data_IF_592199113419
#
_entry.id   IF_592199113419
#
_cell.length_a   1.000
_cell.length_b   1.000
_cell.length_c   1.000
_cell.angle_alpha   90.00
_cell.angle_beta   90.00
_cell.angle_gamma   90.00
#
_symmetry.space_group_name_H-M   'P 1'
#
loop_
_entity.id
_entity.type
_entity.pdbx_description
1 polymer ?
#
# COMPACT_ATOMS: atom_id res chain seq x y z
N UNK A 1 -14.30 7.44 -2.22
CA UNK A 1 -15.11 8.19 -1.80
C UNK A 1 -15.28 8.27 -0.38
N UNK A 2 -14.78 10.03 0.14
CA UNK A 2 -15.44 10.64 1.13
C UNK A 2 -13.33 10.88 1.41
N UNK A 3 -12.41 11.75 0.60
CA UNK A 3 -11.68 12.84 1.43
C UNK A 3 -12.64 14.24 1.83
N UNK A 4 -12.59 14.31 3.48
CA UNK A 4 -12.99 15.31 3.76
C UNK A 4 -11.72 16.43 4.13
N UNK A 5 -11.72 17.51 3.23
CA UNK A 5 -10.82 18.63 3.33
C UNK A 5 -10.11 18.85 4.61
N UNK A 6 -8.97 18.88 5.04
CA UNK A 6 -8.19 20.38 5.85
C UNK A 6 -7.05 20.63 4.96
N UNK A 7 -6.85 21.90 4.55
CA UNK A 7 -5.46 21.69 3.82
C UNK A 7 -4.90 22.40 4.97
N UNK A 8 -3.68 22.28 5.32
CA UNK A 8 -2.42 22.71 5.87
C UNK A 8 -1.06 22.87 5.10
N UNK A 9 -0.68 23.99 4.79
CA UNK A 9 0.61 23.98 4.60
C UNK A 9 1.83 23.06 5.32
N UNK A 10 2.91 22.73 4.52
CA UNK A 10 3.90 22.29 4.46
C UNK A 10 4.40 22.62 6.14
N UNK A 11 4.44 21.86 7.08
CA UNK A 11 4.72 21.69 8.42
C UNK A 11 4.94 20.50 9.15
N UNK A 12 6.30 20.52 9.36
CA UNK A 12 6.54 19.29 10.09
C UNK A 12 5.60 19.51 11.63
N UNK A 13 4.40 18.61 11.95
CA UNK A 13 3.50 18.88 13.32
C UNK A 13 3.44 17.21 13.79
N UNK A 14 3.93 16.91 15.08
CA UNK A 14 3.53 16.19 15.44
C UNK A 14 2.60 15.61 15.25
N UNK A 15 1.83 14.57 14.95
CA UNK A 15 0.07 14.22 14.75
C UNK A 15 -0.37 13.84 15.79
N UNK A 16 -1.31 14.37 16.02
CA UNK A 16 -2.22 14.65 17.35
C UNK A 16 -2.39 12.56 17.44
N UNK A 17 -2.50 12.02 18.64
CA UNK A 17 -2.85 10.63 19.07
C UNK A 17 -4.23 10.17 18.07
N UNK A 18 -4.57 10.62 17.50
CA UNK A 18 -6.32 10.23 16.68
C UNK A 18 -5.35 9.64 15.40
N UNK A 19 -4.61 10.70 14.99
CA UNK A 19 -4.18 10.24 13.52
C UNK A 19 -3.16 8.84 13.29
N UNK A 20 -1.84 9.18 14.21
CA UNK A 20 -1.86 8.01 15.29
C UNK A 20 -2.13 6.66 15.27
N UNK A 21 -3.87 6.57 15.14
CA UNK A 21 -4.26 5.16 15.26
C UNK A 21 -5.22 4.96 14.16
N UNK A 22 -5.89 5.65 13.32
CA UNK A 22 -6.52 5.63 12.19
C UNK A 22 -5.56 5.90 11.06
N UNK A 23 -4.66 6.13 10.95
CA UNK A 23 -3.70 5.97 9.47
C UNK A 23 -3.32 4.94 9.29
N UNK A 24 -3.38 4.04 10.33
CA UNK A 24 -2.33 2.56 10.12
C UNK A 24 -3.80 1.14 9.76
N UNK A 25 -4.72 1.38 10.20
CA UNK A 25 -5.68 1.18 9.83
C UNK A 25 -6.37 1.47 8.47
N UNK A 26 -6.06 2.78 8.32
CA UNK A 26 -6.89 2.98 6.57
C UNK A 26 -6.13 1.96 5.87
N UNK A 27 -4.67 2.05 6.36
CA UNK A 27 -3.65 1.52 5.56
C UNK A 27 -3.55 0.33 5.00
N UNK A 28 -3.99 -0.54 6.60
CA UNK A 28 -4.74 -1.86 6.30
C UNK A 28 -5.66 -2.15 5.73
N UNK A 29 -6.99 -1.49 5.63
CA UNK A 29 -8.05 -1.66 4.65
C UNK A 29 -7.89 -1.19 3.48
N UNK A 30 -6.54 -0.19 2.78
CA UNK A 30 -6.62 -0.14 1.33
C UNK A 30 -5.72 -1.43 1.08
N UNK A 31 -5.08 -2.24 1.83
CA UNK A 31 -4.52 -3.63 1.73
C UNK A 31 -5.18 -4.03 1.45
N UNK A 32 -6.47 -4.59 2.42
CA UNK A 32 -7.75 -5.53 1.63
C UNK A 32 -8.14 -5.32 0.47
N UNK A 33 -8.79 -3.99 0.74
CA UNK A 33 -9.19 -3.28 -1.07
C UNK A 33 -8.32 -3.49 -2.32
N UNK A 34 -7.25 -3.73 -2.29
CA UNK A 34 -5.83 -3.84 -3.39
C UNK A 34 -6.31 -5.49 -3.40
N UNK A 35 -5.94 -6.25 -2.38
CA UNK A 35 -5.72 -7.93 -2.19
C UNK A 35 -7.39 -8.56 -2.85
N UNK A 36 -8.40 -7.93 -2.77
CA UNK A 36 -10.00 -8.46 -3.71
C UNK A 36 -10.02 -8.01 -4.80
N UNK A 37 -9.57 -6.43 -4.82
CA UNK A 37 -9.26 -5.95 -6.74
C UNK A 37 -8.59 -6.77 -7.61
N UNK A 38 -7.42 -7.30 -6.68
CA UNK A 38 -6.26 -8.21 -7.66
C UNK A 38 -7.08 -9.45 -7.62
N UNK A 39 -7.45 -10.29 -6.95
CA UNK A 39 -8.27 -11.42 -6.87
C UNK A 39 -9.05 -11.37 -7.60
N UNK A 40 -9.99 -10.67 -7.97
CA UNK A 40 -10.98 -10.16 -8.77
C UNK A 40 -10.70 -10.08 -10.17
N UNK A 41 -10.18 -9.28 -10.70
CA UNK A 41 -9.31 -8.72 -11.79
C UNK A 41 -8.67 -10.60 -12.35
N UNK A 42 -7.87 -11.12 -11.42
CA UNK A 42 -7.01 -12.39 -12.01
C UNK A 42 -8.13 -13.46 -12.30
N UNK A 43 -9.51 -13.57 -11.63
CA UNK A 43 -10.56 -14.79 -11.81
C UNK A 43 -11.54 -14.20 -13.28
N UNK A 44 -11.65 -12.85 -13.42
CA UNK A 44 -12.28 -12.40 -14.69
C UNK A 44 -12.02 -12.69 -15.74
N UNK A 45 -10.48 -11.99 -15.24
CA UNK A 45 -9.18 -12.11 -16.66
C UNK A 45 -9.07 -13.55 -16.88
N UNK A 46 -9.43 -14.91 -16.06
CA UNK A 46 -8.96 -15.77 -16.12
C UNK A 46 -7.15 -16.31 -16.50
N UNK A 47 -6.55 -15.49 -15.50
CA UNK A 47 -5.14 -15.45 -15.32
C UNK A 47 -4.07 -16.39 -14.46
N UNK A 48 -4.61 -17.42 -14.77
CA UNK A 48 -3.82 -18.41 -13.51
C UNK A 48 -2.26 -18.37 -13.22
N UNK A 49 -1.71 -18.25 -14.07
CA UNK A 49 -0.05 -18.24 -14.16
C UNK A 49 0.18 -16.55 -14.34
N UNK A 50 -0.10 -15.93 -13.42
CA UNK A 50 0.05 -14.28 -13.32
C UNK A 50 0.93 -13.72 -11.78
N UNK A 51 2.31 -13.59 -11.81
CA UNK A 51 2.88 -12.95 -10.45
C UNK A 51 2.16 -11.47 -10.09
N UNK A 52 1.56 -11.42 -9.24
CA UNK A 52 1.16 -10.61 -8.66
C UNK A 52 1.72 -9.72 -7.47
N UNK A 53 2.69 -8.53 -7.59
CA UNK A 53 3.03 -7.88 -6.17
C UNK A 53 2.36 -6.58 -5.80
N UNK A 54 2.34 -6.96 -4.36
CA UNK A 54 1.74 -6.05 -3.85
C UNK A 54 2.27 -4.97 -3.36
N UNK A 55 2.25 -3.87 -3.05
CA UNK A 55 3.01 -2.68 -2.73
C UNK A 55 2.85 -1.75 -1.80
N UNK A 56 2.98 -1.39 -0.47
CA UNK A 56 2.52 -0.35 0.42
C UNK A 56 3.67 0.55 0.76
N UNK A 57 3.53 1.88 1.15
CA UNK A 57 4.44 2.77 1.99
C UNK A 57 4.17 2.56 2.97
N UNK A 58 2.98 1.89 3.81
CA UNK A 58 2.77 1.78 5.05
C UNK A 58 3.78 0.45 5.83
N UNK A 59 5.13 0.90 6.45
CA UNK A 59 5.53 0.03 7.10
C UNK A 59 4.83 -0.79 8.29
N UNK A 60 4.04 -0.19 8.90
CA UNK A 60 3.09 -0.59 9.70
C UNK A 60 2.08 -1.60 9.41
N UNK A 61 1.29 -1.55 8.07
CA UNK A 61 0.59 -2.63 7.53
C UNK A 61 1.36 -3.86 7.00
N UNK A 62 2.57 -3.11 6.45
CA UNK A 62 3.45 -4.79 6.14
C UNK A 62 3.70 -5.44 7.16
N UNK A 63 3.89 -4.29 8.72
CA UNK A 63 4.71 -5.85 9.65
C UNK A 63 3.52 -5.93 9.91
N UNK A 64 2.23 -6.22 9.86
CA UNK A 64 0.95 -6.48 10.31
C UNK A 64 1.20 -8.15 9.30
N UNK A 65 1.39 -8.24 8.19
CA UNK A 65 0.56 -8.51 7.20
C UNK A 65 1.98 -9.49 6.95
N UNK A 66 2.92 -9.89 7.59
CA UNK A 66 4.52 -9.92 7.10
C UNK A 66 4.83 -10.83 8.95
N UNK A 67 4.63 -10.26 9.63
CA UNK A 67 4.67 -10.92 11.19
C UNK A 67 4.16 -11.49 11.49
N UNK A 68 4.01 -13.04 12.17
CA UNK A 68 3.25 -13.90 13.04
C UNK A 68 2.94 -13.13 14.33
N UNK A 69 2.01 -12.24 15.22
CA UNK A 69 1.73 -12.03 16.26
C UNK A 69 0.12 -11.97 16.63
N UNK A 70 -0.19 -11.97 18.50
CA UNK A 70 -1.61 -11.41 18.51
C UNK A 70 -1.85 -10.13 18.14
N UNK A 71 -2.70 -9.81 17.62
CA UNK A 71 -3.19 -8.49 17.11
C UNK A 71 -4.67 -8.22 17.38
N UNK A 72 -5.07 -7.01 17.55
CA UNK A 72 -6.01 -7.41 18.28
C UNK A 72 -7.08 -7.06 16.79
N UNK A 73 -8.24 -7.58 17.25
CA UNK A 73 -9.73 -8.20 16.61
C UNK A 73 -9.79 -7.91 15.39
N UNK A 74 -9.27 -6.23 15.00
CA UNK A 74 -9.71 -5.53 13.93
C UNK A 74 -8.24 -6.27 12.89
N UNK A 75 -7.33 -5.69 13.35
CA UNK A 75 -6.23 -5.93 12.37
C UNK A 75 -6.40 -7.60 12.10
N UNK A 76 -6.09 -8.38 13.34
CA UNK A 76 -6.28 -9.85 12.98
C UNK A 76 -7.13 -10.25 11.99
N UNK A 77 -8.14 -9.98 11.83
CA UNK A 77 -9.25 -10.53 10.95
C UNK A 77 -9.13 -9.58 9.16
N UNK A 78 -8.23 -9.09 9.29
CA UNK A 78 -7.91 -8.13 7.99
C UNK A 78 -6.60 -8.58 7.26
N UNK A 79 -5.72 -9.16 8.27
CA UNK A 79 -4.35 -9.66 8.03
C UNK A 79 -4.95 -11.10 7.36
N UNK A 80 -5.94 -11.47 8.36
CA UNK A 80 -6.39 -13.41 8.10
C UNK A 80 -6.69 -13.16 6.27
N UNK A 81 -8.04 -12.32 6.38
CA UNK A 81 -8.12 -11.99 5.19
C UNK A 81 -7.06 -11.80 3.99
N UNK A 82 -5.88 -11.01 3.88
CA UNK A 82 -5.40 -10.42 3.02
C UNK A 82 -4.49 -11.81 2.82
N UNK A 83 -4.01 -12.57 3.80
CA UNK A 83 -3.11 -13.61 3.66
C UNK A 83 -4.15 -14.83 2.82
N UNK A 84 -5.41 -15.12 2.97
CA UNK A 84 -6.01 -15.88 2.61
C UNK A 84 -6.55 -16.13 1.09
N UNK A 85 -6.18 -14.29 0.41
CA UNK A 85 -5.59 -14.12 -0.79
C UNK A 85 -4.56 -13.71 -1.65
N UNK A 86 -3.60 -13.96 -0.87
CA UNK A 86 -2.21 -13.56 -1.73
C UNK A 86 -1.44 -13.77 -0.73
N UNK A 87 -0.17 -14.51 -1.55
CA UNK A 87 0.91 -14.50 -0.14
C UNK A 87 1.62 -13.60 0.52
N UNK A 88 2.15 -14.55 1.52
CA UNK A 88 2.58 -13.06 2.44
C UNK A 88 4.43 -12.76 1.53
N UNK A 89 4.93 -13.31 0.93
CA UNK A 89 5.98 -13.68 0.52
C UNK A 89 5.84 -12.08 -1.23
N UNK A 90 4.73 -11.81 -1.71
CA UNK A 90 4.22 -10.86 -2.64
C UNK A 90 4.18 -9.59 -2.11
N UNK A 91 4.23 -9.56 -0.92
CA UNK A 91 3.93 -8.13 0.06
C UNK A 91 5.50 -7.54 -0.11
N UNK A 92 5.40 -6.26 -0.49
CA UNK A 92 6.84 -4.65 -0.30
C UNK A 92 6.68 -4.14 0.22
N UNK A 93 7.94 -3.65 0.55
CA UNK A 93 7.76 -1.85 0.70
C UNK A 93 8.20 -1.08 -0.15
N UNK A 94 7.79 0.38 -0.80
CA UNK A 94 7.82 1.08 -1.63
C UNK A 94 7.84 2.68 -0.50
N UNK A 95 8.94 3.33 -0.94
CA UNK A 95 8.80 4.63 -0.50
C UNK A 95 7.84 5.24 -0.73
N UNK A 96 6.92 6.07 0.03
CA UNK A 96 5.55 6.99 -0.44
C UNK A 96 6.36 7.75 -1.16
N UNK A 97 7.43 8.24 -1.66
CA UNK A 97 7.58 9.55 -2.61
C UNK A 97 7.76 8.85 -4.25
N UNK A 98 8.08 7.22 -3.95
CA UNK A 98 7.42 6.38 -5.12
C UNK A 98 6.37 5.26 -5.31
N UNK A 99 5.41 5.23 -4.11
CA UNK A 99 4.33 5.04 -4.33
C UNK A 99 3.45 5.32 -5.37
N UNK A 100 3.74 4.98 -6.39
CA UNK A 100 2.38 5.44 -7.53
C UNK A 100 1.21 5.35 -7.59
N UNK A 101 0.47 4.68 -6.50
CA UNK A 101 -0.86 4.55 -5.95
C UNK A 101 -1.25 5.68 -5.33
N UNK A 102 -0.29 6.56 -4.55
CA UNK A 102 -0.43 7.73 -3.71
C UNK A 102 -1.28 8.47 -4.77
N UNK A 103 -0.79 9.01 -6.02
CA UNK A 103 -0.90 9.84 -6.82
C UNK A 103 -2.75 10.11 -7.24
N UNK A 104 -3.40 8.94 -7.42
CA UNK A 104 -4.48 8.94 -7.17
C UNK A 104 -5.47 9.32 -5.88
N UNK A 105 -4.61 8.27 -5.00
CA UNK A 105 -5.10 9.19 -3.37
C UNK A 105 -5.12 10.45 -3.32
N UNK A 106 -4.64 10.42 -3.53
CA UNK A 106 -4.34 12.48 -3.44
C UNK A 106 -5.12 13.57 -4.29
N UNK A 107 -5.53 12.64 -5.20
CA UNK A 107 -6.51 13.55 -6.10
C UNK A 107 -5.90 13.97 -7.18
N UNK A 108 -5.97 13.56 -8.87
CA UNK A 108 -5.62 13.74 -9.55
C UNK A 108 -6.32 14.15 -10.75
N UNK A 109 -5.94 15.26 -11.50
CA UNK A 109 -6.51 15.23 -12.92
C UNK A 109 -6.52 14.84 -14.01
N UNK A 110 -7.30 14.36 -15.09
CA UNK A 110 -6.80 13.79 -16.23
C UNK A 110 -6.05 13.63 -16.88
N UNK A 111 -5.04 14.82 -16.83
CA UNK A 111 -4.65 15.66 -18.12
C UNK A 111 -2.67 15.20 -17.41
N UNK A 112 -3.20 14.78 -16.09
CA UNK A 112 -1.80 14.52 -15.00
C UNK A 112 -1.55 13.09 -14.94
N UNK A 113 -2.80 12.22 -15.22
CA UNK A 113 -2.88 10.87 -15.56
C UNK A 113 -2.26 10.22 -17.15
N UNK A 114 -2.56 10.98 -18.00
CA UNK A 114 -2.13 10.72 -19.37
C UNK A 114 -1.01 11.92 -19.09
N UNK A 115 0.18 12.64 -18.71
CA UNK A 115 1.32 12.83 -18.78
C UNK A 115 1.84 11.86 -18.08
N UNK A 116 2.09 11.58 -16.95
CA UNK A 116 2.22 10.14 -16.39
C UNK A 116 1.94 8.87 -16.89
N UNK A 117 1.29 8.72 -17.94
CA UNK A 117 1.47 7.17 -18.24
C UNK A 117 0.97 6.36 -17.48
N UNK A 118 -0.53 7.02 -16.49
CA UNK A 118 -0.40 6.29 -14.97
C UNK A 118 -0.34 4.32 -15.34
N UNK A 119 -1.73 4.30 -16.17
CA UNK A 119 -1.13 3.19 -16.44
C UNK A 119 -0.43 2.31 -17.02
N UNK A 120 0.94 2.45 -17.30
CA UNK A 120 1.82 1.41 -17.35
C UNK A 120 2.77 1.41 -16.16
N UNK A 121 2.78 1.81 -14.74
CA UNK A 121 3.34 2.12 -13.77
C UNK A 121 4.90 2.39 -14.19
N UNK A 122 5.35 2.61 -13.64
CA UNK A 122 6.43 2.83 -12.99
C UNK A 122 7.71 2.10 -13.42
N UNK A 123 9.20 2.53 -14.12
CA UNK A 123 10.19 1.20 -14.86
C UNK A 123 10.67 0.22 -14.21
N UNK A 124 10.36 0.48 -13.28
CA UNK A 124 11.09 -0.45 -12.05
C UNK A 124 10.05 -1.65 -12.05
N UNK A 125 9.07 -1.73 -12.63
CA UNK A 125 7.92 -2.66 -11.80
C UNK A 125 8.28 -3.23 -12.87
N UNK A 126 8.72 -2.90 -14.64
CA UNK A 126 8.99 -3.85 -16.02
C UNK A 126 10.21 -4.35 -15.93
N UNK A 127 11.30 -4.90 -14.66
CA UNK A 127 12.57 -4.79 -14.96
C UNK A 127 12.28 -6.64 -14.20
N UNK A 128 13.25 -7.40 -14.59
CA UNK A 128 13.21 -8.95 -14.42
C UNK A 128 14.64 -9.21 -13.58
N UNK A 129 14.86 -9.29 -12.05
CA UNK A 129 13.40 -9.70 -11.72
C UNK A 129 13.03 -8.28 -10.58
N UNK A 130 12.08 -7.85 -11.03
CA UNK A 130 11.31 -6.70 -10.31
C UNK A 130 12.28 -5.61 -9.16
N UNK A 131 12.72 -4.49 -9.11
CA UNK A 131 13.67 -4.23 -8.44
C UNK A 131 12.81 -3.24 -7.71
N UNK A 132 11.98 -3.31 -6.87
CA UNK A 132 11.39 -2.11 -6.09
C UNK A 132 12.61 -1.49 -5.07
N UNK A 133 12.57 0.25 -5.74
CA UNK A 133 13.14 1.30 -4.80
C UNK A 133 13.21 1.22 -3.31
N UNK A 134 14.22 0.41 -2.76
CA UNK A 134 14.10 0.36 -1.16
C UNK A 134 14.42 1.41 -0.73
N UNK A 135 13.82 1.94 0.38
CA UNK A 135 14.24 2.40 1.40
C UNK A 135 15.32 2.56 2.17
N UNK A 136 16.45 3.30 1.98
CA UNK A 136 17.82 3.64 3.10
C UNK A 136 17.17 2.82 4.19
N UNK A 137 17.96 2.17 5.06
CA UNK A 137 17.49 1.73 6.03
C UNK A 137 17.53 2.71 7.12
N UNK A 138 16.79 3.27 7.55
CA UNK A 138 17.38 4.14 8.84
C UNK A 138 16.56 2.96 9.85
N UNK A 139 17.46 3.13 10.36
CA UNK A 139 17.75 1.82 11.91
C UNK A 139 16.41 2.52 12.53
N UNK A 140 15.42 1.29 13.10
CA UNK A 140 14.21 2.10 14.09
C UNK A 140 15.24 1.55 15.28
N UNK A 141 14.90 2.95 16.27
CA UNK A 141 15.15 2.82 17.09
C UNK A 141 14.68 2.44 17.99
N UNK A 142 15.19 1.12 18.83
CA UNK A 142 14.10 0.62 19.77
C UNK A 142 13.65 2.21 20.54
N UNK A 143 12.12 1.77 20.93
CA UNK A 143 11.72 2.72 22.24
C UNK A 143 11.68 1.47 23.65
#
# INVERSE_FOLDING_TARGET
MKKMFCETDTGKSEGSSFERYFYPRLELLACVLGTRLAASVKNDLNLPVVRIYYLTDSMTALAWIQRTRDWGVFVSNRVKEIRNLSDVSSWEHVPSEKNFADILSRGCNAQQLVYLRWWEGPSWLSESPVQCPRSKQVPMKRR
#
